data_IF_688341609584
#
_entry.id   IF_688341609584
#
_cell.length_a   1.000
_cell.length_b   1.000
_cell.length_c   1.000
_cell.angle_alpha   90.00
_cell.angle_beta   90.00
_cell.angle_gamma   90.00
#
_symmetry.space_group_name_H-M   'P 1'
#
loop_
_entity.id
_entity.type
_entity.pdbx_description
1 polymer ?
#
# COMPACT_ATOMS: atom_id res chain seq x y z
N UNK A 1 -6.00 14.47 16.70
CA UNK A 1 -5.21 13.44 15.25
C UNK A 1 -6.07 13.55 14.63
N UNK A 2 -5.53 12.99 13.17
CA UNK A 2 -6.23 13.36 12.42
C UNK A 2 -6.15 11.69 12.15
N UNK A 3 -7.67 10.90 11.35
CA UNK A 3 -7.89 9.73 11.88
C UNK A 3 -6.61 9.44 9.99
N UNK A 4 -6.44 8.00 10.15
CA UNK A 4 -5.36 7.02 9.38
C UNK A 4 -5.94 7.33 7.68
N UNK A 5 -7.83 7.45 7.81
CA UNK A 5 -8.67 7.30 6.45
C UNK A 5 -8.69 8.86 6.26
N UNK A 6 -9.01 9.52 7.03
CA UNK A 6 -8.83 10.69 6.88
C UNK A 6 -7.48 11.47 5.95
N UNK A 7 -6.64 11.45 6.37
CA UNK A 7 -5.42 11.63 5.62
C UNK A 7 -4.90 10.67 4.60
N UNK A 8 -5.52 9.98 4.38
CA UNK A 8 -5.81 8.90 3.13
C UNK A 8 -6.82 9.37 1.84
N UNK A 9 -7.86 9.75 2.34
CA UNK A 9 -8.58 10.78 1.44
C UNK A 9 -8.17 12.00 1.07
N UNK A 10 -7.52 12.60 2.16
CA UNK A 10 -6.74 13.76 1.67
C UNK A 10 -5.59 13.55 0.26
N UNK A 11 -4.94 12.43 0.61
CA UNK A 11 -4.34 12.23 -0.68
C UNK A 11 -4.72 11.62 -1.88
N UNK A 12 -5.45 10.76 -1.16
CA UNK A 12 -6.35 10.46 -3.11
C UNK A 12 -7.16 11.45 -3.23
N UNK A 13 -7.80 12.68 -2.82
CA UNK A 13 -8.34 13.74 -3.39
C UNK A 13 -7.71 14.78 -3.60
N UNK A 14 -6.05 14.86 -3.66
CA UNK A 14 -5.23 15.82 -4.22
C UNK A 14 -4.37 15.17 -5.41
N UNK A 15 -3.79 13.73 -5.69
CA UNK A 15 -3.89 12.71 -6.48
C UNK A 15 -4.58 13.16 -7.68
N UNK A 16 -6.20 13.11 -7.51
CA UNK A 16 -7.47 12.95 -7.93
C UNK A 16 -7.25 14.53 -8.83
N UNK A 17 -6.71 15.70 -7.70
CA UNK A 17 -7.03 17.01 -8.72
C UNK A 17 -6.03 17.10 -9.95
N UNK A 18 -4.77 16.30 -9.63
CA UNK A 18 -3.64 16.56 -10.53
C UNK A 18 -3.34 15.41 -11.93
N UNK A 19 -4.66 14.64 -11.71
CA UNK A 19 -5.15 13.48 -12.73
C UNK A 19 -5.52 14.08 -13.94
N UNK A 20 -5.06 13.75 -15.22
CA UNK A 20 -6.11 14.04 -16.45
C UNK A 20 -6.58 13.12 -16.61
N UNK A 21 -6.45 11.51 -15.74
CA UNK A 21 -7.27 10.50 -16.37
C UNK A 21 -8.56 10.61 -15.41
N UNK A 22 -9.53 9.81 -15.97
CA UNK A 22 -10.41 9.58 -15.24
C UNK A 22 -11.57 8.19 -15.05
N UNK A 23 -12.15 7.88 -14.60
CA UNK A 23 -12.61 6.36 -14.04
C UNK A 23 -11.46 5.50 -14.08
N UNK A 24 -11.97 4.27 -14.70
CA UNK A 24 -10.80 3.22 -14.66
C UNK A 24 -9.45 3.41 -14.99
N UNK A 25 -9.38 4.37 -16.06
CA UNK A 25 -7.69 4.53 -16.50
C UNK A 25 -6.93 5.15 -15.22
N UNK A 26 -7.72 5.72 -14.29
CA UNK A 26 -6.97 6.46 -12.61
C UNK A 26 -6.88 5.30 -12.02
N UNK A 27 -7.53 4.11 -12.07
CA UNK A 27 -7.39 3.06 -10.89
C UNK A 27 -5.99 1.99 -11.35
N UNK A 28 -6.28 2.52 -12.79
CA UNK A 28 -5.17 1.52 -13.69
C UNK A 28 -3.62 2.11 -13.49
N UNK A 29 -3.74 3.57 -13.59
CA UNK A 29 -2.50 4.39 -13.03
C UNK A 29 -2.07 4.23 -11.17
N UNK A 30 -3.03 3.85 -10.56
CA UNK A 30 -2.93 3.60 -9.39
C UNK A 30 -2.41 2.61 -9.23
N UNK A 31 -2.62 1.84 -9.82
CA UNK A 31 -1.98 -0.11 -9.74
C UNK A 31 -0.59 -0.50 -9.91
N UNK A 32 -0.49 0.35 -10.99
CA UNK A 32 0.79 0.45 -11.27
C UNK A 32 1.99 1.20 -10.55
N UNK A 33 1.22 2.38 -9.93
CA UNK A 33 2.31 3.06 -9.11
C UNK A 33 2.19 1.96 -7.47
N UNK A 34 1.40 1.36 -7.34
CA UNK A 34 1.48 -0.38 -6.27
C UNK A 34 2.34 -0.81 -6.52
N UNK A 35 2.42 -1.27 -8.25
CA UNK A 35 3.71 -2.20 -8.22
C UNK A 35 5.22 -1.68 -8.41
N UNK A 36 5.37 -0.19 -8.36
CA UNK A 36 6.28 0.44 -8.68
C UNK A 36 7.23 0.45 -6.93
N UNK A 37 6.30 0.60 -6.14
CA UNK A 37 6.74 0.40 -4.72
C UNK A 37 6.84 -1.01 -3.98
N UNK A 38 6.28 -1.71 -4.44
CA UNK A 38 6.52 -3.38 -4.02
C UNK A 38 8.09 -3.76 -4.91
N UNK A 39 8.19 -2.70 -5.93
CA UNK A 39 9.58 -3.07 -6.59
C UNK A 39 10.58 -2.55 -5.87
N UNK A 40 10.20 -1.04 -4.97
CA UNK A 40 10.99 -0.26 -4.34
C UNK A 40 11.28 -1.45 -2.78
N UNK A 41 10.20 -1.71 -2.29
CA UNK A 41 10.56 -2.81 -1.26
C UNK A 41 11.42 -4.01 -1.72
N UNK A 42 11.27 -4.40 -2.98
CA UNK A 42 12.62 -6.00 -3.41
C UNK A 42 13.81 -5.33 -3.32
N UNK A 43 13.80 -4.16 -4.17
CA UNK A 43 15.67 -2.97 -4.06
C UNK A 43 15.86 -2.99 -2.79
N UNK A 44 15.12 -2.53 -1.69
CA UNK A 44 15.36 -2.40 -0.82
C UNK A 44 16.25 -3.77 0.07
N UNK A 45 15.30 -4.33 0.32
CA UNK A 45 15.75 -6.06 0.87
C UNK A 45 16.74 -6.59 0.29
N UNK A 46 17.02 -6.71 -1.16
CA UNK A 46 18.07 -6.94 -2.12
C UNK A 46 19.23 -6.33 -1.13
N UNK A 47 19.07 -4.59 -1.06
CA UNK A 47 20.04 -4.33 -0.56
C UNK A 47 20.23 -4.40 0.70
N UNK A 48 19.83 -4.59 1.44
CA UNK A 48 19.87 -5.05 3.18
C UNK A 48 20.45 -6.42 3.27
N UNK A 49 20.13 -7.12 2.09
CA UNK A 49 20.83 -8.06 1.89
C UNK A 49 22.45 -8.33 1.65
N UNK A 50 22.69 -7.06 0.98
CA UNK A 50 24.01 -6.91 0.52
C UNK A 50 23.95 -7.81 -0.69
N UNK A 51 23.26 -8.42 -1.71
CA UNK A 51 23.02 -9.51 -2.88
C UNK A 51 23.08 -8.43 -4.03
N UNK A 52 23.18 -7.17 -3.70
CA UNK A 52 23.46 -6.64 -4.74
C UNK A 52 24.60 -6.34 -5.44
N UNK A 53 25.05 -7.23 -7.10
CA UNK A 53 26.98 -7.42 -7.01
C UNK A 53 27.27 -6.25 -7.28
N UNK A 54 26.42 -5.15 -7.43
CA UNK A 54 27.09 -3.84 -7.86
C UNK A 54 27.33 -2.79 -7.07
N UNK A 55 26.70 -3.12 -5.92
CA UNK A 55 26.42 -1.74 -5.05
C UNK A 55 26.74 -2.60 -3.12
N UNK A 56 26.75 -3.73 -3.05
CA UNK A 56 26.74 -4.63 -1.58
C UNK A 56 25.66 -4.11 -1.14
N UNK A 57 25.90 -4.05 0.58
CA UNK A 57 24.94 -3.38 1.21
C UNK A 57 24.66 -1.94 0.92
N UNK A 58 23.53 -1.59 0.25
CA UNK A 58 23.28 -0.30 0.18
C UNK A 58 21.58 0.17 0.90
N UNK A 59 21.29 -0.74 1.60
CA UNK A 59 19.86 -0.28 2.24
C UNK A 59 20.18 -1.16 3.87
N UNK A 60 19.23 -0.77 4.63
CA UNK A 60 18.91 -1.23 5.78
C UNK A 60 17.34 -1.89 6.13
N UNK A 61 17.74 -2.72 7.07
CA UNK A 61 15.73 -3.08 7.00
C UNK A 61 14.92 -2.40 7.72
N UNK A 62 15.62 -0.92 8.41
CA UNK A 62 14.53 0.15 8.11
C UNK A 62 14.12 0.76 6.98
N UNK A 63 14.57 0.51 6.08
CA UNK A 63 14.51 1.38 4.52
C UNK A 63 13.57 0.37 4.13
N UNK A 64 13.55 -1.24 4.12
CA UNK A 64 12.53 -2.13 3.45
C UNK A 64 11.39 -1.78 4.34
N UNK A 65 11.35 -1.25 5.96
CA UNK A 65 9.79 -0.60 6.44
C UNK A 65 9.45 0.44 6.29
N UNK A 66 10.34 1.59 6.05
CA UNK A 66 9.72 2.56 5.61
C UNK A 66 9.22 2.00 3.79
N UNK A 67 9.90 1.74 2.87
CA UNK A 67 9.11 0.86 1.14
C UNK A 67 7.78 0.45 1.66
N UNK A 68 7.48 -0.46 3.18
CA UNK A 68 6.34 -1.24 3.12
C UNK A 68 5.38 -0.32 3.53
N UNK A 69 5.62 0.76 4.58
CA UNK A 69 4.56 1.53 4.96
C UNK A 69 4.54 2.19 3.26
N UNK A 70 4.73 2.66 2.77
CA UNK A 70 4.70 3.21 0.73
C UNK A 70 3.63 2.37 0.12
N UNK A 71 4.15 1.11 0.31
CA UNK A 71 3.22 -0.03 -0.15
C UNK A 71 1.66 -0.01 0.04
N UNK A 72 1.44 0.02 1.80
CA UNK A 72 0.59 -0.04 2.27
C UNK A 72 -0.45 1.42 2.14
N UNK A 73 0.17 2.89 1.87
CA UNK A 73 -0.07 3.83 1.77
C UNK A 73 -0.71 3.86 0.39
N UNK A 74 0.09 3.47 -0.85
CA UNK A 74 -0.25 3.83 -2.38
C UNK A 74 -1.85 2.68 -2.15
N UNK A 75 -1.44 1.20 -1.35
CA UNK A 75 -2.89 0.32 -1.37
C UNK A 75 -4.32 0.79 -0.87
N UNK A 76 -3.91 1.93 -0.09
CA UNK A 76 -4.74 2.70 0.60
C UNK A 76 -5.80 3.31 -0.29
N UNK A 77 -4.61 4.51 -0.76
CA UNK A 77 -5.32 5.42 -1.60
C UNK A 77 -5.79 4.83 -2.97
N UNK A 78 -5.21 3.12 -3.15
CA UNK A 78 -6.29 2.61 -4.72
C UNK A 78 -7.75 2.50 -4.06
N UNK A 79 -7.82 2.13 -2.98
CA UNK A 79 -9.01 1.75 -2.73
C UNK A 79 -9.96 3.06 -2.14
N UNK A 80 -9.43 3.96 -2.21
CA UNK A 80 -9.92 5.49 -1.63
C UNK A 80 -10.26 5.89 -3.00
N UNK A 81 -9.78 5.86 -4.15
CA UNK A 81 -9.67 6.29 -5.13
C UNK A 81 -11.09 5.88 -6.20
N UNK A 82 -11.13 4.38 -5.88
CA UNK A 82 -12.42 3.41 -6.28
C UNK A 82 -13.11 4.17 -6.00
N UNK A 83 -13.66 4.78 -4.57
CA UNK A 83 -14.96 5.31 -4.33
C UNK A 83 -15.83 4.30 -3.16
N UNK A 84 -16.80 4.93 -2.82
CA UNK A 84 -17.91 4.53 -1.91
C UNK A 84 -16.98 4.72 -0.33
N UNK A 85 -17.12 3.62 0.63
CA UNK A 85 -16.28 3.66 1.71
C UNK A 85 -15.49 2.77 2.08
N UNK A 86 -14.18 3.45 1.77
CA UNK A 86 -12.78 2.50 1.63
C UNK A 86 -13.01 2.44 3.00
N UNK A 87 -12.78 2.58 3.82
CA UNK A 87 -12.82 2.39 5.38
C UNK A 87 -13.69 0.83 5.72
N UNK A 88 -14.59 0.93 5.59
CA UNK A 88 -15.51 0.49 6.25
C UNK A 88 -15.63 -0.81 5.04
N UNK A 89 -14.99 -0.99 4.09
CA UNK A 89 -14.56 -2.19 2.95
C UNK A 89 -13.69 -2.70 3.32
N UNK A 90 -12.53 -2.10 4.08
CA UNK A 90 -11.36 -2.40 4.43
C UNK A 90 -11.75 -2.99 5.92
N UNK A 91 -12.38 -2.66 6.63
CA UNK A 91 -12.17 -3.01 8.37
C UNK A 91 -13.83 -4.73 7.96
N UNK A 92 -14.17 -4.60 6.91
CA UNK A 92 -15.47 -5.82 6.88
C UNK A 92 -14.12 -6.98 5.93
N UNK A 93 -13.66 -6.51 5.15
CA UNK A 93 -12.66 -7.58 5.08
C UNK A 93 -11.49 -8.18 5.77
N UNK A 94 -11.06 -7.06 6.38
CA UNK A 94 -10.45 -7.80 7.79
C UNK A 94 -10.79 -8.37 8.38
N UNK A 95 -12.10 -7.90 8.86
CA UNK A 95 -13.09 -8.72 10.06
C UNK A 95 -12.80 -10.18 9.48
N UNK A 96 -13.85 -10.45 7.87
CA UNK A 96 -13.48 -12.00 7.50
C UNK A 96 -12.43 -12.40 7.42
N UNK A 97 -11.40 -11.99 7.09
CA UNK A 97 -10.08 -12.64 7.49
C UNK A 97 -9.36 -13.32 9.08
N UNK A 98 -9.88 -12.34 10.05
CA UNK A 98 -9.80 -12.84 10.97
C UNK A 98 -10.73 -13.83 11.86
N UNK A 99 -11.87 -13.79 11.05
CA UNK A 99 -12.77 -14.84 11.43
C UNK A 99 -12.85 -16.31 11.02
N UNK A 100 -12.06 -15.95 9.81
CA UNK A 100 -11.31 -17.18 9.39
C UNK A 100 -10.11 -17.70 9.35
N UNK A 101 -9.29 -17.09 9.74
CA UNK A 101 -7.84 -17.95 9.76
C UNK A 101 -7.63 -17.72 11.62
N UNK A 102 -8.02 -16.60 12.03
CA UNK A 102 -7.44 -16.23 13.87
C UNK A 102 -8.78 -16.95 14.81
N UNK A 103 -9.85 -17.77 14.63
CA UNK A 103 -10.10 -18.60 15.25
C UNK A 103 -9.70 -19.64 15.48
N UNK A 104 -9.32 -19.73 17.17
CA UNK A 104 -9.03 -20.73 17.77
C UNK A 104 -9.95 -21.94 17.03
N UNK A 105 -8.72 -22.90 16.14
CA UNK A 105 -9.88 -24.47 15.97
C UNK A 105 -10.38 -24.93 16.84
N UNK A 106 -12.15 -25.42 17.51
CA UNK A 106 -12.36 -25.79 18.16
C UNK A 106 -11.92 -27.46 17.89
N UNK A 107 -11.01 -28.17 18.77
CA UNK A 107 -10.61 -28.67 18.70
C UNK A 107 -9.95 -29.08 20.18
#
# INVERSE_FOLDING_TARGET
MDDTWDIINSLAAKLDSRSKQQGEQRWLIQIVKLQEEVGEVAEAAIGALGENPRKGYSHSWDDVRAEACDVITTGMVLLARMGGDPRRTFEEHLGRLAARDLRPGQG
#
